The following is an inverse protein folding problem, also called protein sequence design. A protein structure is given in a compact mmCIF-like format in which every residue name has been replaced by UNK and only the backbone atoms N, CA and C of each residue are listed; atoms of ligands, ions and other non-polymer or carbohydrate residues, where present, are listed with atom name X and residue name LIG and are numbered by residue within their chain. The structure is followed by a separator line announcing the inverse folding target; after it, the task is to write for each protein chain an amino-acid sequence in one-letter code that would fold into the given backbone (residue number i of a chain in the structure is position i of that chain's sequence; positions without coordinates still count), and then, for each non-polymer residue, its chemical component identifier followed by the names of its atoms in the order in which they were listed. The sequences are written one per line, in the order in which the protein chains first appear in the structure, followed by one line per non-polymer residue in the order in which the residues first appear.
data_IF_999842488689
#
_entry.id   IF_999842488689
#
_cell.length_a   1.000
_cell.length_b   1.000
_cell.length_c   1.000
_cell.angle_alpha   90.00
_cell.angle_beta   90.00
_cell.angle_gamma   90.00
#
_symmetry.space_group_name_H-M   'P 1'
#
loop_
_entity.id
_entity.type
_entity.pdbx_description
1 polymer ?
#
# COMPACT_ATOMS: atom_id res chain seq x y z
N UNK A 1 -25.35 41.89 -30.24
CA UNK A 1 -24.38 41.48 -29.40
C UNK A 1 -25.10 40.98 -27.88
N UNK A 2 -25.16 39.82 -27.90
CA UNK A 2 -25.70 39.31 -26.63
C UNK A 2 -24.67 38.12 -26.13
N UNK A 3 -24.61 39.00 -24.62
CA UNK A 3 -23.73 38.39 -23.89
C UNK A 3 -24.42 37.41 -23.46
N UNK A 4 -24.02 35.84 -24.01
CA UNK A 4 -24.10 34.84 -23.15
C UNK A 4 -23.30 34.43 -22.08
N UNK A 5 -23.97 34.41 -21.36
CA UNK A 5 -23.18 33.85 -19.97
C UNK A 5 -22.51 32.07 -20.14
N UNK A 6 -21.36 32.45 -20.17
CA UNK A 6 -20.61 31.14 -20.24
C UNK A 6 -21.39 30.08 -19.03
N UNK A 7 -21.99 28.99 -19.22
CA UNK A 7 -22.30 27.72 -18.33
C UNK A 7 -21.30 27.66 -17.47
N UNK A 8 -21.37 27.51 -16.48
CA UNK A 8 -20.55 27.28 -15.62
C UNK A 8 -20.68 25.43 -15.87
N UNK A 9 -19.53 24.87 -15.62
CA UNK A 9 -19.52 23.73 -16.11
C UNK A 9 -20.25 22.57 -14.92
N UNK A 10 -20.52 21.50 -15.60
CA UNK A 10 -21.36 20.96 -14.44
C UNK A 10 -20.73 19.66 -13.46
N UNK A 11 -19.26 19.76 -13.56
CA UNK A 11 -18.40 19.25 -12.31
C UNK A 11 -18.50 19.91 -11.45
N UNK A 12 -19.29 19.91 -10.71
CA UNK A 12 -19.53 20.38 -9.08
C UNK A 12 -17.48 19.97 -8.70
N UNK A 13 -17.03 20.72 -7.98
CA UNK A 13 -15.33 21.08 -7.72
C UNK A 13 -15.64 19.79 -6.64
N UNK A 14 -14.89 18.67 -6.85
CA UNK A 14 -15.18 17.23 -6.05
C UNK A 14 -13.91 17.69 -5.20
N UNK A 15 -13.68 17.88 -4.11
CA UNK A 15 -12.47 18.07 -3.03
C UNK A 15 -12.44 16.66 -2.15
N UNK A 16 -11.27 15.47 -2.07
CA UNK A 16 -11.41 14.97 -1.91
C UNK A 16 -10.78 14.92 -0.31
N UNK A 17 -12.19 14.20 0.73
CA UNK A 17 -11.51 14.32 2.03
C UNK A 17 -10.96 13.30 2.61
N UNK A 18 -10.26 12.16 1.67
CA UNK A 18 -9.13 11.32 2.29
C UNK A 18 -8.52 10.60 0.56
N UNK A 19 -7.42 10.32 1.15
CA UNK A 19 -6.41 9.80 -0.02
C UNK A 19 -5.76 8.84 0.54
N UNK A 20 -6.37 7.42 -0.23
CA UNK A 20 -5.08 6.40 0.57
C UNK A 20 -4.47 5.80 -0.88
N UNK A 21 -3.15 5.50 -0.82
CA UNK A 21 -2.10 5.33 -1.65
C UNK A 21 -1.23 3.98 -1.37
N UNK A 22 -1.12 3.13 -2.34
CA UNK A 22 -0.61 1.54 -2.18
C UNK A 22 0.68 2.04 -3.31
N UNK A 23 2.28 2.31 -2.70
CA UNK A 23 3.07 1.92 -3.80
C UNK A 23 4.08 1.18 -3.86
N UNK A 24 4.13 0.44 -5.05
CA UNK A 24 4.82 -0.75 -5.21
C UNK A 24 5.72 -1.09 -5.68
N UNK A 25 6.81 -1.49 -5.44
CA UNK A 25 8.46 -1.30 -5.50
C UNK A 25 8.64 -2.89 -5.50
N UNK A 26 9.09 -3.56 -6.83
CA UNK A 26 9.16 -4.89 -7.16
C UNK A 26 10.99 -5.21 -6.93
N UNK A 27 11.45 -5.82 -6.53
CA UNK A 27 12.60 -6.12 -6.86
C UNK A 27 13.04 -7.92 -6.92
N UNK A 28 13.91 -8.08 -7.10
CA UNK A 28 14.46 -9.52 -7.25
C UNK A 28 15.29 -10.25 -5.65
N UNK A 29 14.92 -11.51 -5.59
CA UNK A 29 16.21 -11.79 -4.18
C UNK A 29 16.70 -13.63 -4.62
N UNK A 30 17.63 -13.92 -4.15
CA UNK A 30 18.18 -15.43 -4.40
C UNK A 30 17.08 -16.07 -4.03
N UNK A 31 17.03 -17.09 -4.14
CA UNK A 31 16.19 -18.14 -3.75
C UNK A 31 16.85 -18.67 -2.69
N UNK A 32 18.40 -19.15 -2.76
CA UNK A 32 19.14 -19.65 -1.61
C UNK A 32 19.25 -18.70 -0.44
N UNK A 33 18.86 -17.57 -0.21
CA UNK A 33 18.97 -16.32 0.31
C UNK A 33 17.23 -16.32 1.04
N UNK A 34 16.40 -17.00 0.51
CA UNK A 34 14.77 -16.56 0.79
C UNK A 34 14.82 -16.48 2.35
N UNK A 35 15.34 -18.01 2.88
CA UNK A 35 15.26 -18.21 4.27
C UNK A 35 16.08 -16.90 5.39
N UNK A 36 17.24 -16.89 4.77
CA UNK A 36 17.67 -15.21 5.57
C UNK A 36 16.90 -14.24 5.33
N UNK A 37 16.07 -13.61 4.57
CA UNK A 37 15.42 -12.77 3.92
C UNK A 37 14.22 -12.99 4.91
N UNK A 38 13.51 -13.83 5.12
CA UNK A 38 12.56 -14.34 5.96
C UNK A 38 12.74 -14.14 7.43
N UNK A 39 14.08 -14.79 7.70
CA UNK A 39 14.60 -13.98 9.14
C UNK A 39 14.54 -12.61 9.41
N UNK A 40 15.12 -12.29 8.54
CA UNK A 40 15.38 -10.29 8.89
C UNK A 40 14.24 -9.87 8.73
N UNK A 41 13.14 -10.14 8.07
CA UNK A 41 11.66 -9.50 8.35
C UNK A 41 11.10 -9.60 9.68
N UNK A 42 11.18 -10.99 9.98
CA UNK A 42 10.64 -11.36 11.53
C UNK A 42 12.02 -10.50 12.41
N UNK A 43 12.78 -10.30 12.41
CA UNK A 43 13.78 -9.82 13.80
C UNK A 43 13.41 -8.14 13.52
N UNK A 44 12.90 -7.83 12.16
CA UNK A 44 12.56 -6.32 12.06
C UNK A 44 11.24 -6.12 12.08
N UNK A 45 10.44 -7.64 12.92
CA UNK A 45 8.78 -6.71 13.39
C UNK A 45 7.87 -6.68 12.41
N UNK A 46 8.30 -7.57 11.29
CA UNK A 46 7.10 -7.91 10.29
C UNK A 46 6.86 -9.01 10.44
N UNK A 47 5.32 -9.12 10.53
CA UNK A 47 4.22 -10.23 10.99
C UNK A 47 3.84 -10.94 9.51
N UNK A 48 4.03 -12.11 9.64
CA UNK A 48 3.68 -12.79 8.64
C UNK A 48 1.77 -13.09 8.35
N UNK A 49 1.69 -12.61 7.09
CA UNK A 49 0.51 -12.58 6.78
C UNK A 49 -0.21 -13.97 6.67
N UNK A 50 -1.20 -14.58 7.83
CA UNK A 50 -2.51 -15.48 7.65
C UNK A 50 -3.99 -14.99 7.54
N UNK A 51 -4.31 -15.49 6.44
CA UNK A 51 -6.10 -15.52 6.51
C UNK A 51 -6.91 -16.12 8.47
N UNK A 52 -6.20 -17.13 8.69
CA UNK A 52 -6.40 -17.34 9.96
C UNK A 52 -6.08 -16.10 10.84
N UNK A 53 -5.35 -15.37 11.13
CA UNK A 53 -4.70 -14.62 11.63
C UNK A 53 -5.82 -13.58 11.74
N UNK A 54 -6.94 -13.15 12.53
CA UNK A 54 -8.16 -12.33 12.34
C UNK A 54 -7.60 -10.47 12.69
N UNK A 55 -6.23 -10.88 13.83
CA UNK A 55 -6.22 -9.28 13.88
C UNK A 55 -5.20 -8.52 13.21
N UNK A 56 -5.02 -9.10 11.73
CA UNK A 56 -4.55 -8.42 11.08
C UNK A 56 -5.30 -7.87 9.50
N UNK A 57 -6.76 -8.22 9.96
CA UNK A 57 -7.93 -7.43 9.09
C UNK A 57 -7.86 -6.37 9.26
N UNK A 58 -7.21 -5.54 10.28
CA UNK A 58 -7.86 -4.00 10.79
C UNK A 58 -5.92 -3.28 10.93
N UNK A 59 -5.05 -4.33 11.12
CA UNK A 59 -4.00 -4.00 11.90
C UNK A 59 -3.09 -2.79 10.22
N UNK A 60 -3.57 -2.69 9.43
CA UNK A 60 -2.72 -2.21 8.12
C UNK A 60 -2.82 -1.15 7.34
N UNK A 61 -4.41 -0.55 7.59
CA UNK A 61 -5.19 -0.48 6.28
C UNK A 61 -5.75 1.12 6.45
N UNK A 62 -5.77 2.05 7.81
CA UNK A 62 -6.02 2.95 8.25
C UNK A 62 -7.35 2.65 8.76
N UNK A 63 -7.47 3.96 9.91
CA UNK A 63 -8.84 4.12 10.66
C UNK A 63 -10.25 3.95 9.66
N UNK A 64 -10.70 3.01 9.74
CA UNK A 64 -12.34 2.85 9.05
C UNK A 64 -11.85 2.11 8.10
N UNK A 65 -10.61 1.31 7.46
CA UNK A 65 -10.65 0.33 6.89
C UNK A 65 -9.95 -0.72 7.40
N UNK A 66 -10.88 -2.21 6.46
CA UNK A 66 -10.54 -3.39 7.32
C UNK A 66 -10.65 -4.18 5.67
N UNK A 67 -9.62 -5.59 5.84
CA UNK A 67 -9.86 -6.24 5.07
C UNK A 67 -10.53 -7.73 5.28
N UNK A 68 -11.74 -8.11 5.17
CA UNK A 68 -12.62 -9.07 5.85
C UNK A 68 -11.35 -10.01 5.47
N UNK A 69 -11.08 -11.20 6.17
CA UNK A 69 -10.32 -12.39 6.03
C UNK A 69 -11.29 -13.52 5.69
N UNK A 70 -12.66 -13.29 5.85
CA UNK A 70 -13.70 -14.27 5.31
C UNK A 70 -13.91 -14.54 4.06
N UNK A 71 -14.60 -13.01 3.91
CA UNK A 71 -14.92 -12.82 2.50
C UNK A 71 -13.75 -13.30 1.60
N UNK A 72 -11.90 -12.85 1.70
CA UNK A 72 -10.96 -13.40 0.83
C UNK A 72 -10.91 -15.09 1.00
N UNK A 73 -11.55 -15.33 2.18
CA UNK A 73 -11.24 -17.31 1.91
C UNK A 73 -12.75 -17.71 0.93
N UNK A 74 -13.71 -17.09 0.99
CA UNK A 74 -14.47 -17.40 -0.15
C UNK A 74 -14.33 -17.08 -1.64
N UNK A 75 -13.90 -16.28 -1.74
CA UNK A 75 -13.81 -15.78 -3.18
C UNK A 75 -12.90 -16.47 -4.13
N UNK A 76 -11.76 -17.67 -3.37
CA UNK A 76 -10.55 -18.29 -4.26
C UNK A 76 -11.33 -19.75 -4.29
N UNK A 77 -10.61 -20.17 -5.16
CA UNK A 77 -10.94 -21.66 -5.38
C UNK A 77 -9.58 -22.52 -4.68
N UNK A 78 -9.98 -23.38 -3.76
CA UNK A 78 -8.83 -24.29 -2.75
C UNK A 78 -7.34 -24.09 -3.17
N UNK A 79 -7.15 -24.44 -4.74
CA UNK A 79 -5.79 -24.80 -4.77
C UNK A 79 -4.99 -23.61 -4.67
N UNK A 80 -6.02 -22.73 -5.95
CA UNK A 80 -5.19 -21.28 -5.60
C UNK A 80 -5.38 -20.50 -4.35
N UNK A 81 -5.81 -20.82 -3.44
CA UNK A 81 -5.87 -20.22 -2.06
C UNK A 81 -4.59 -20.35 -1.37
N UNK A 82 -4.25 -22.11 -1.06
CA UNK A 82 -3.06 -22.42 -0.72
C UNK A 82 -1.55 -21.72 -1.36
N UNK A 83 -1.56 -21.18 -2.83
CA UNK A 83 -0.90 -20.09 -3.44
C UNK A 83 -0.87 -18.44 -2.97
N UNK A 84 -1.94 -18.27 -3.09
CA UNK A 84 -2.49 -16.86 -2.40
C UNK A 84 -2.15 -16.72 -0.93
N UNK A 85 -2.47 -17.38 0.59
CA UNK A 85 -2.49 -17.28 1.22
C UNK A 85 -1.85 -18.45 1.79
N UNK A 86 -0.89 -18.90 1.83
CA UNK A 86 0.01 -20.13 2.32
C UNK A 86 0.14 -19.94 3.88
N UNK A 87 -0.39 -21.02 4.83
CA UNK A 87 -0.41 -21.21 6.29
C UNK A 87 0.71 -21.14 6.98
N UNK A 88 1.55 -20.94 5.98
CA UNK A 88 3.11 -20.98 6.59
C UNK A 88 4.40 -20.01 5.68
N UNK A 89 5.50 -19.45 6.60
CA UNK A 89 6.25 -19.10 5.48
C UNK A 89 7.11 -20.11 4.85
N UNK A 90 7.23 -21.21 5.01
CA UNK A 90 7.92 -22.36 4.94
C UNK A 90 7.45 -22.76 3.66
N UNK A 91 6.41 -22.71 3.27
CA UNK A 91 5.38 -23.16 2.23
C UNK A 91 5.50 -22.40 0.82
N UNK A 92 5.58 -22.41 -0.38
CA UNK A 92 5.96 -22.13 -2.18
C UNK A 92 4.38 -21.29 -2.08
N UNK A 93 4.06 -20.06 -2.40
CA UNK A 93 3.60 -19.17 -2.30
C UNK A 93 3.64 -17.50 -2.16
N UNK A 94 2.63 -16.66 -2.30
CA UNK A 94 2.70 -15.37 -1.85
C UNK A 94 3.14 -15.15 -0.86
N UNK A 95 3.98 -15.05 -0.26
CA UNK A 95 4.68 -15.01 1.49
C UNK A 95 4.27 -13.56 1.32
N UNK A 96 3.32 -13.05 2.53
CA UNK A 96 3.06 -11.51 2.51
C UNK A 96 3.71 -11.60 3.94
N UNK A 97 4.51 -10.31 4.24
CA UNK A 97 5.06 -9.80 5.66
C UNK A 97 4.55 -8.42 6.18
N UNK A 98 3.94 -8.20 6.66
CA UNK A 98 3.61 -6.85 6.91
C UNK A 98 3.92 -6.13 8.47
N UNK A 99 4.32 -4.62 8.03
CA UNK A 99 4.90 -4.04 9.22
C UNK A 99 4.20 -2.83 9.62
N UNK A 100 3.66 -2.61 10.84
CA UNK A 100 2.82 -0.96 10.89
C UNK A 100 3.92 0.04 11.08
N UNK A 101 3.71 1.19 10.40
CA UNK A 101 4.73 1.86 10.57
C UNK A 101 4.23 3.25 11.60
N UNK A 102 2.59 3.94 11.18
CA UNK A 102 2.46 4.65 11.79
C UNK A 102 3.31 6.15 11.79
N UNK A 103 3.43 6.62 10.93
CA UNK A 103 4.26 7.71 10.62
C UNK A 103 4.21 9.17 9.85
N UNK A 104 3.95 10.03 10.13
CA UNK A 104 3.97 11.31 10.02
C UNK A 104 4.96 11.57 8.46
N UNK A 105 5.59 11.87 7.36
CA UNK A 105 5.95 12.05 6.59
C UNK A 105 5.58 13.76 6.10
N UNK A 106 6.46 14.55 5.43
CA UNK A 106 6.20 15.39 4.87
C UNK A 106 6.63 15.46 3.62
N UNK A 107 6.10 16.10 2.40
CA UNK A 107 6.96 16.14 1.19
C UNK A 107 7.11 18.16 0.81
N UNK A 108 7.79 18.14 0.78
CA UNK A 108 8.27 19.79 0.15
C UNK A 108 8.45 20.05 -1.36
N UNK A 109 7.57 20.96 -1.92
CA UNK A 109 7.70 21.07 -3.45
C UNK A 109 7.90 22.26 -3.31
N UNK A 110 8.05 22.85 -4.53
CA UNK A 110 8.64 24.25 -4.90
C UNK A 110 7.13 25.34 -4.74
N UNK A 111 5.46 24.82 -4.74
CA UNK A 111 4.68 25.29 -4.42
C UNK A 111 3.45 24.87 -3.34
N UNK A 112 4.47 23.57 -2.74
CA UNK A 112 3.40 23.18 -1.45
C UNK A 112 3.70 22.00 -0.14
N UNK A 113 3.37 22.16 0.50
CA UNK A 113 4.15 21.41 1.50
C UNK A 113 2.99 20.14 1.89
N UNK A 114 2.70 18.54 1.54
CA UNK A 114 2.03 17.89 1.32
C UNK A 114 2.45 17.23 2.57
N UNK A 115 1.46 16.79 3.42
CA UNK A 115 1.42 15.72 4.72
C UNK A 115 1.26 14.34 4.49
N UNK A 116 1.33 12.85 4.77
CA UNK A 116 0.61 12.04 4.56
C UNK A 116 1.29 11.12 5.56
N UNK A 117 0.43 10.44 6.12
CA UNK A 117 0.64 9.31 7.35
C UNK A 117 1.32 7.48 6.70
N UNK A 118 2.25 7.16 6.46
CA UNK A 118 2.95 6.09 6.14
C UNK A 118 2.53 5.50 7.33
N UNK A 119 1.29 4.22 6.70
CA UNK A 119 0.58 3.44 7.39
C UNK A 119 1.37 1.92 8.01
N UNK A 120 1.93 1.37 6.62
CA UNK A 120 2.23 0.15 6.36
C UNK A 120 3.29 0.06 5.49
N UNK A 121 4.25 -0.83 5.74
CA UNK A 121 4.80 -1.74 4.70
C UNK A 121 4.50 -3.06 4.93
N UNK A 122 4.18 -3.52 3.46
CA UNK A 122 3.97 -5.07 3.24
C UNK A 122 5.44 -5.48 2.35
N UNK A 123 5.99 -6.55 2.26
CA UNK A 123 7.06 -7.45 1.45
C UNK A 123 6.28 -8.71 1.07
N UNK A 124 6.38 -8.80 -0.30
CA UNK A 124 5.74 -10.16 -0.57
C UNK A 124 6.98 -10.88 -1.00
N UNK A 125 7.14 -12.19 -0.83
CA UNK A 125 7.95 -13.04 -1.73
C UNK A 125 7.30 -13.86 -2.28
N UNK A 126 7.38 -13.48 -3.91
CA UNK A 126 6.76 -14.16 -4.86
C UNK A 126 7.49 -15.73 -5.19
N UNK A 127 7.22 -16.67 -5.48
CA UNK A 127 7.79 -17.61 -6.67
C UNK A 127 8.62 -16.90 -7.42
N UNK A 128 9.60 -17.86 -8.21
CA UNK A 128 10.03 -16.90 -9.25
C UNK A 128 11.01 -15.71 -9.11
N UNK A 129 11.78 -16.21 -7.46
CA UNK A 129 12.87 -14.89 -6.93
C UNK A 129 12.10 -13.28 -7.30
N UNK A 130 10.91 -12.91 -7.48
CA UNK A 130 10.40 -11.98 -7.32
C UNK A 130 9.82 -11.15 -6.12
N UNK A 131 10.49 -10.26 -5.40
CA UNK A 131 9.87 -9.88 -4.56
C UNK A 131 9.26 -8.40 -4.55
N UNK A 132 8.12 -7.94 -3.84
CA UNK A 132 7.19 -6.92 -4.18
C UNK A 132 7.41 -6.33 -2.45
N UNK A 133 7.49 -5.27 -2.69
CA UNK A 133 7.38 -4.02 -1.26
C UNK A 133 6.18 -3.11 -1.46
N UNK A 134 5.39 -2.89 -0.61
CA UNK A 134 4.28 -2.00 -0.63
C UNK A 134 4.28 -1.32 0.33
N UNK A 135 4.32 -0.30 0.15
CA UNK A 135 4.07 1.06 0.97
C UNK A 135 2.57 2.05 0.86
N UNK A 136 1.74 1.32 2.55
CA UNK A 136 0.48 1.99 2.33
C UNK A 136 0.60 3.62 2.57
N UNK A 137 -0.21 4.71 2.13
CA UNK A 137 0.63 5.95 2.72
C UNK A 137 -1.56 6.65 2.55
N UNK A 138 -2.18 7.65 3.80
CA UNK A 138 -2.78 7.85 4.21
C UNK A 138 -2.51 9.77 4.00
N UNK A 139 -3.29 9.84 3.25
CA UNK A 139 -3.38 11.82 3.31
C UNK A 139 -4.92 11.85 3.72
N UNK A 140 -4.81 12.43 4.82
CA UNK A 140 -5.99 13.19 5.35
C UNK A 140 -6.14 14.49 5.95
N UNK A 141 -7.25 15.30 6.49
CA UNK A 141 -7.17 16.79 7.48
C UNK A 141 -6.78 17.48 7.21
N UNK A 142 -6.16 17.65 5.74
CA UNK A 142 -5.86 18.71 4.78
C UNK A 142 -6.90 18.79 3.57
N UNK A 143 -7.18 20.17 2.90
CA UNK A 143 -8.19 19.91 2.19
C UNK A 143 -7.58 20.15 0.56
N UNK A 144 -7.07 19.36 0.48
CA UNK A 144 -5.91 18.78 -0.53
C UNK A 144 -6.35 18.51 -2.26
N UNK A 145 -6.21 19.29 -3.15
CA UNK A 145 -6.69 19.18 -4.09
C UNK A 145 -6.42 17.85 -5.09
N UNK A 146 -7.21 17.26 -5.84
CA UNK A 146 -6.71 16.10 -6.67
C UNK A 146 -4.93 16.40 -7.00
N UNK A 147 -4.63 17.37 -7.50
CA UNK A 147 -3.49 17.82 -8.04
C UNK A 147 -2.18 17.42 -7.14
N UNK A 148 -2.39 18.37 -5.64
CA UNK A 148 -1.84 17.85 -4.75
C UNK A 148 -1.19 16.51 -4.09
N UNK A 149 -2.53 15.91 -4.04
CA UNK A 149 -2.64 14.17 -4.24
C UNK A 149 -1.67 13.88 -5.38
N UNK A 150 -2.35 14.08 -6.21
CA UNK A 150 -1.15 13.07 -7.41
C UNK A 150 0.50 13.93 -7.52
N UNK A 151 0.29 15.24 -7.59
CA UNK A 151 1.96 15.53 -6.83
C UNK A 151 2.78 14.70 -6.31
N UNK A 152 1.87 14.98 -5.19
CA UNK A 152 2.70 13.68 -3.98
C UNK A 152 3.01 11.94 -3.86
N UNK A 153 2.11 11.75 -5.34
CA UNK A 153 1.89 10.27 -5.59
C UNK A 153 3.33 9.96 -6.59
N UNK A 154 3.19 10.93 -7.12
CA UNK A 154 4.38 11.22 -8.78
C UNK A 154 5.75 11.18 -8.04
N UNK A 155 6.00 12.24 -6.88
CA UNK A 155 7.45 12.51 -6.46
C UNK A 155 7.48 10.97 -5.37
N UNK A 156 6.82 10.61 -4.62
CA UNK A 156 7.11 9.35 -3.99
C UNK A 156 7.16 8.25 -3.90
N UNK A 157 6.64 7.58 -5.26
CA UNK A 157 6.84 6.78 -6.50
C UNK A 157 8.46 6.50 -6.77
N UNK A 158 9.02 7.42 -6.61
CA UNK A 158 10.16 7.01 -6.97
C UNK A 158 11.66 6.72 -5.45
N UNK A 159 11.89 6.02 -5.83
CA UNK A 159 12.75 5.84 -4.26
C UNK A 159 14.45 5.92 -4.77
N UNK A 160 14.74 6.11 -6.18
CA UNK A 160 16.27 6.76 -6.50
C UNK A 160 15.53 8.18 -7.34
N UNK A 161 16.00 9.12 -7.25
CA UNK A 161 15.78 10.12 -8.33
C UNK A 161 16.84 9.62 -9.21
N UNK A 162 16.49 9.66 -10.70
CA UNK A 162 17.48 9.83 -11.62
C UNK A 162 17.78 10.91 -11.92
N UNK A 163 19.61 11.00 -11.46
CA UNK A 163 19.95 12.19 -11.60
C UNK A 163 19.81 12.26 -13.02
#
# INVERSE_FOLDING_TARGET
MTNTPRKTEPFQTIVPTKAMNMFLFPFSFDRKNKEQLVHALKENLFEFFSIQNKHLEKEYYGEQYYVSHDSLDQYFLPYIECILFPDSCEKEGLLRFSKKIDHTITLHTSSTIVSSNVLSVDVFLCPFEIGVMTIRTEMSHNHYTYDDILEFMNHFRVLEPKL
#
